data_IF_932925797057
#
_entry.id   IF_932925797057
#
_cell.length_a   1.000
_cell.length_b   1.000
_cell.length_c   1.000
_cell.angle_alpha   90.00
_cell.angle_beta   90.00
_cell.angle_gamma   90.00
#
_symmetry.space_group_name_H-M   'P 1'
#
loop_
_entity.id
_entity.type
_entity.pdbx_description
1 polymer ?
#
# COMPACT_ATOMS: atom_id res chain seq x y z
N UNK A 1 -6.22 -40.31 12.96
CA UNK A 1 -6.91 -38.92 13.14
C UNK A 1 -6.14 -37.50 13.19
N UNK A 2 -6.05 -36.97 12.36
CA UNK A 2 -5.32 -35.20 11.94
C UNK A 2 -5.73 -34.60 13.18
N UNK A 3 -5.06 -34.02 13.89
CA UNK A 3 -5.12 -32.95 15.03
C UNK A 3 -5.79 -31.77 14.09
N UNK A 4 -7.32 -31.23 15.06
CA UNK A 4 -7.69 -30.62 14.20
C UNK A 4 -6.46 -28.83 14.25
N UNK A 5 -6.93 -28.62 12.69
CA UNK A 5 -6.25 -27.18 12.78
C UNK A 5 -6.46 -25.94 13.49
N UNK A 6 -4.50 -25.84 13.79
CA UNK A 6 -4.28 -24.93 15.10
C UNK A 6 -5.20 -23.62 14.35
N UNK A 7 -6.10 -23.11 15.24
CA UNK A 7 -6.99 -21.75 14.87
C UNK A 7 -6.01 -20.56 15.36
N UNK A 8 -5.43 -20.02 14.11
CA UNK A 8 -4.31 -19.24 14.12
C UNK A 8 -4.76 -17.98 15.34
N UNK A 9 -3.58 -17.48 15.56
CA UNK A 9 -3.98 -16.56 17.00
C UNK A 9 -4.41 -15.13 16.11
N UNK A 10 -5.80 -14.59 16.66
CA UNK A 10 -6.31 -13.37 15.91
C UNK A 10 -5.21 -12.12 15.98
N UNK A 11 -4.25 -12.53 16.21
CA UNK A 11 -2.78 -11.49 16.32
C UNK A 11 -2.03 -11.59 15.24
N UNK A 12 -2.23 -13.02 14.95
CA UNK A 12 -1.46 -12.90 13.63
C UNK A 12 -2.06 -13.13 12.34
N UNK A 13 -3.25 -13.30 12.37
CA UNK A 13 -4.34 -13.51 11.19
C UNK A 13 -4.34 -12.11 11.02
N UNK A 14 -4.40 -10.67 11.80
CA UNK A 14 -4.15 -9.37 11.72
C UNK A 14 -2.82 -9.18 10.99
N UNK A 15 -1.84 -9.66 11.52
CA UNK A 15 -0.81 -9.46 11.09
C UNK A 15 -0.26 -9.77 9.51
N UNK A 16 -1.34 -11.03 9.44
CA UNK A 16 -0.92 -11.86 7.86
C UNK A 16 -2.33 -10.47 6.58
N UNK A 17 -3.05 -9.98 7.39
CA UNK A 17 -3.69 -9.03 6.30
C UNK A 17 -2.92 -8.08 6.28
N UNK A 18 -2.71 -7.41 7.38
CA UNK A 18 -2.10 -6.33 7.16
C UNK A 18 -0.41 -5.81 6.07
N UNK A 19 -0.46 -7.37 6.08
CA UNK A 19 1.14 -7.56 5.29
C UNK A 19 0.33 -7.52 3.74
N UNK A 20 -0.53 -8.17 3.56
CA UNK A 20 -1.42 -8.10 2.44
C UNK A 20 -1.53 -7.15 1.46
N UNK A 21 -2.23 -6.22 2.67
CA UNK A 21 -2.83 -4.76 2.19
C UNK A 21 -1.27 -4.18 1.81
N UNK A 22 -0.38 -4.04 2.53
CA UNK A 22 0.66 -3.37 2.28
C UNK A 22 1.52 -4.33 0.84
N UNK A 23 1.63 -5.23 1.04
CA UNK A 23 1.75 -5.82 -0.67
C UNK A 23 0.99 -4.98 -1.66
N UNK A 24 -0.51 -5.25 -1.31
CA UNK A 24 -0.96 -4.65 -2.64
C UNK A 24 -1.36 -3.32 -2.91
N UNK A 25 -0.95 -2.50 -1.82
CA UNK A 25 -0.50 -1.56 -1.84
C UNK A 25 0.76 -0.48 -2.74
N UNK A 26 2.05 -1.05 -2.43
CA UNK A 26 3.15 -1.34 -3.51
C UNK A 26 2.67 -2.04 -4.55
N UNK A 27 2.34 -2.76 -4.90
CA UNK A 27 2.24 -3.31 -5.93
C UNK A 27 1.34 -2.72 -7.05
N UNK A 28 0.28 -2.05 -6.90
CA UNK A 28 -0.10 -0.64 -7.50
C UNK A 28 0.41 0.07 -7.54
N UNK A 29 1.41 0.59 -6.70
CA UNK A 29 2.13 1.80 -6.99
C UNK A 29 3.48 1.60 -8.04
N UNK A 30 3.66 0.15 -7.93
CA UNK A 30 4.66 -0.04 -8.67
C UNK A 30 4.49 0.13 -10.29
N UNK A 31 3.15 -0.82 -10.53
CA UNK A 31 2.72 -1.08 -11.80
C UNK A 31 2.28 0.39 -12.29
N UNK A 32 2.13 1.37 -11.57
CA UNK A 32 1.42 3.00 -12.32
C UNK A 32 3.00 3.77 -12.90
N UNK A 33 3.87 3.25 -11.73
CA UNK A 33 5.67 3.73 -11.99
C UNK A 33 6.33 3.12 -13.25
N UNK A 34 6.02 1.77 -13.44
CA UNK A 34 6.34 1.01 -14.22
C UNK A 34 5.83 1.50 -16.00
N UNK A 35 3.93 2.03 -15.61
CA UNK A 35 3.73 2.45 -16.63
C UNK A 35 3.89 3.37 -17.32
N UNK A 36 4.67 4.43 -16.45
CA UNK A 36 5.00 5.92 -16.53
C UNK A 36 6.46 5.79 -17.30
N UNK A 37 7.29 4.90 -16.91
CA UNK A 37 8.45 4.20 -17.49
C UNK A 37 7.95 3.87 -19.12
N UNK A 38 7.70 2.93 -19.04
CA UNK A 38 7.11 2.70 -20.79
C UNK A 38 6.29 4.21 -21.31
N UNK A 39 5.88 5.05 -21.08
CA UNK A 39 5.15 5.78 -22.03
C UNK A 39 6.65 6.49 -22.02
N UNK A 40 7.49 7.15 -20.95
CA UNK A 40 8.77 7.66 -20.98
C UNK A 40 9.66 6.76 -22.31
N UNK A 41 9.38 6.05 -22.19
CA UNK A 41 10.37 4.88 -22.64
C UNK A 41 10.04 4.85 -24.41
N UNK A 42 9.33 4.34 -24.82
CA UNK A 42 8.31 4.36 -25.68
C UNK A 42 8.18 6.10 -26.20
N UNK A 43 8.11 7.39 -25.57
CA UNK A 43 8.24 8.56 -26.29
C UNK A 43 9.86 8.86 -27.19
N UNK A 44 10.79 8.54 -26.13
CA UNK A 44 12.26 8.72 -26.54
C UNK A 44 12.57 7.69 -27.65
N UNK A 45 12.21 6.54 -27.84
CA UNK A 45 12.01 5.79 -28.97
C UNK A 45 11.46 5.81 -29.93
N UNK A 46 10.29 6.58 -30.12
CA UNK A 46 9.62 7.19 -31.61
C UNK A 46 9.97 8.54 -31.49
N UNK A 47 10.88 9.00 -30.52
CA UNK A 47 11.78 10.53 -30.80
C UNK A 47 12.84 10.41 -31.51
N UNK A 48 13.26 9.26 -31.60
CA UNK A 48 14.58 8.68 -32.00
C UNK A 48 14.29 8.73 -33.50
N UNK A 49 13.44 7.78 -33.91
CA UNK A 49 13.38 6.75 -35.63
C UNK A 49 12.42 8.55 -36.22
N UNK A 50 11.61 8.88 -35.59
CA UNK A 50 11.14 10.11 -36.28
C UNK A 50 12.45 11.14 -36.28
N UNK A 51 13.40 11.34 -35.76
CA UNK A 51 14.58 12.13 -36.04
C UNK A 51 15.35 11.95 -36.94
N UNK A 52 15.50 10.24 -36.93
CA UNK A 52 16.48 9.63 -37.74
C UNK A 52 15.74 9.60 -39.13
N UNK A 53 14.43 9.42 -39.49
CA UNK A 53 13.83 9.70 -40.95
C UNK A 53 13.74 10.75 -41.03
N UNK A 54 13.79 12.26 -40.39
CA UNK A 54 13.40 13.82 -40.82
C UNK A 54 15.38 13.69 -41.36
N UNK A 55 16.16 13.21 -40.69
CA UNK A 55 17.62 13.74 -40.73
C UNK A 55 18.02 12.94 -42.59
N UNK A 56 17.22 11.68 -42.64
CA UNK A 56 17.93 10.86 -43.80
C UNK A 56 17.27 11.40 -44.96
N UNK A 57 15.88 12.64 -44.94
CA UNK A 57 15.12 13.24 -45.60
C UNK A 57 15.98 14.35 -46.18
N UNK A 58 16.07 15.27 -45.21
CA UNK A 58 17.29 16.29 -45.22
C UNK A 58 18.25 16.22 -45.62
N UNK A 59 18.92 15.09 -45.76
CA UNK A 59 20.34 15.06 -46.45
C UNK A 59 19.79 14.03 -47.97
N UNK A 60 18.76 13.60 -48.25
CA UNK A 60 18.17 13.37 -49.54
C UNK A 60 17.77 14.50 -50.47
N UNK A 61 17.36 15.77 -49.99
CA UNK A 61 17.00 16.92 -50.31
C UNK A 61 18.16 17.79 -50.67
N UNK A 62 18.47 17.75 -49.37
CA UNK A 62 20.30 18.13 -49.67
C UNK A 62 21.10 18.35 -50.88
N UNK A 63 21.25 16.63 -50.90
CA UNK A 63 22.28 16.06 -52.13
C UNK A 63 21.92 16.45 -53.58
N UNK A 64 20.42 16.98 -53.74
CA UNK A 64 19.49 17.50 -54.89
C UNK A 64 19.79 19.07 -54.80
N UNK A 65 19.71 19.52 -54.06
CA UNK A 65 19.81 20.86 -53.91
C UNK A 65 21.16 21.61 -54.20
N UNK A 66 22.21 20.73 -53.98
CA UNK A 66 23.64 20.65 -54.51
C UNK A 66 24.05 20.64 -55.47
N UNK A 67 23.35 20.04 -56.12
CA UNK A 67 23.80 19.34 -57.46
C UNK A 67 23.75 20.21 -58.68
N UNK A 68 24.78 20.51 -59.10
CA UNK A 68 24.37 20.91 -60.82
C UNK A 68 23.73 20.29 -61.81
N UNK A 69 23.25 20.91 -62.54
CA UNK A 69 22.02 20.52 -63.39
C UNK A 69 22.45 20.80 -64.76
N UNK A 70 23.25 20.08 -65.68
CA UNK A 70 23.85 20.21 -66.66
C UNK A 70 22.67 20.96 -67.87
N UNK A 71 22.74 22.08 -68.37
CA UNK A 71 22.07 22.77 -69.27
C UNK A 71 20.66 23.72 -68.74
N UNK A 72 21.15 24.40 -67.30
CA UNK A 72 20.58 25.08 -66.47
C UNK A 72 21.57 26.67 -66.29
N UNK A 73 21.52 27.14 -67.38
CA UNK A 73 22.17 28.40 -67.00
C UNK A 73 21.92 29.34 -66.09
N UNK A 74 23.04 30.03 -65.80
CA UNK A 74 23.05 30.84 -64.19
C UNK A 74 21.49 31.87 -63.87
N UNK A 75 21.00 32.07 -65.53
CA UNK A 75 20.15 33.67 -65.83
C UNK A 75 18.85 32.31 -66.16
N UNK A 76 18.49 31.61 -66.44
CA UNK A 76 17.37 30.40 -66.18
C UNK A 76 17.22 30.40 -64.84
N UNK A 77 17.84 30.48 -64.08
CA UNK A 77 17.59 30.06 -62.36
C UNK A 77 16.30 30.81 -61.76
N UNK A 78 16.07 31.46 -62.39
CA UNK A 78 14.37 32.81 -62.36
C UNK A 78 13.80 32.51 -63.20
N UNK A 79 13.88 32.09 -64.69
CA UNK A 79 12.72 31.80 -65.22
C UNK A 79 11.42 30.92 -64.86
N UNK A 80 10.63 31.17 -65.05
CA UNK A 80 9.20 30.67 -64.39
C UNK A 80 8.48 29.54 -65.20
N UNK A 81 9.08 29.70 -66.62
CA UNK A 81 8.88 28.42 -67.72
C UNK A 81 10.17 27.56 -67.64
N UNK A 82 10.56 27.73 -66.91
CA UNK A 82 11.93 26.47 -66.41
C UNK A 82 11.10 25.50 -65.32
N UNK A 83 11.51 23.79 -65.69
CA UNK A 83 11.10 23.04 -64.46
C UNK A 83 11.82 22.96 -63.38
N UNK A 84 13.21 23.84 -63.63
CA UNK A 84 13.75 24.06 -62.10
C UNK A 84 13.52 25.03 -60.90
N UNK A 85 13.10 25.85 -61.22
CA UNK A 85 12.47 26.62 -59.58
C UNK A 85 11.31 25.52 -59.25
N UNK A 86 10.74 24.85 -60.25
CA UNK A 86 9.63 23.64 -59.55
C UNK A 86 10.09 22.75 -58.69
N UNK A 87 10.99 22.06 -59.24
CA UNK A 87 11.84 21.08 -58.80
C UNK A 87 12.59 21.70 -57.59
N UNK A 88 13.21 22.60 -57.30
CA UNK A 88 13.56 23.63 -56.24
C UNK A 88 12.98 23.49 -54.87
N UNK A 89 12.12 24.30 -55.46
CA UNK A 89 10.59 24.36 -54.59
C UNK A 89 9.88 23.33 -54.05
N UNK A 90 9.56 22.41 -54.60
CA UNK A 90 9.82 20.61 -53.81
C UNK A 90 10.86 20.33 -52.88
N UNK A 91 12.40 20.31 -53.15
CA UNK A 91 13.21 20.19 -52.49
C UNK A 91 13.14 20.95 -50.87
N UNK A 92 13.07 22.24 -51.17
CA UNK A 92 13.37 23.47 -50.18
C UNK A 92 11.94 23.18 -49.16
N UNK A 93 10.66 22.83 -49.87
CA UNK A 93 9.81 22.60 -49.29
C UNK A 93 9.87 21.03 -48.09
N UNK A 94 10.34 19.98 -48.87
CA UNK A 94 11.07 18.39 -47.95
C UNK A 94 11.56 19.02 -47.28
N UNK A 95 12.70 19.95 -47.57
CA UNK A 95 13.46 20.46 -46.15
C UNK A 95 12.47 20.90 -44.88
N UNK A 96 11.89 22.00 -44.85
CA UNK A 96 10.96 22.35 -43.87
C UNK A 96 10.42 21.79 -43.56
N UNK A 97 9.66 20.52 -44.43
CA UNK A 97 8.81 19.07 -43.61
C UNK A 97 9.57 18.79 -42.44
N UNK A 98 10.99 17.86 -42.97
CA UNK A 98 11.56 17.59 -42.21
C UNK A 98 12.18 18.28 -40.94
N UNK A 99 12.87 19.43 -41.38
CA UNK A 99 13.29 20.30 -40.48
C UNK A 99 12.00 20.85 -39.13
N UNK A 100 10.73 20.94 -39.41
CA UNK A 100 9.47 20.77 -38.36
C UNK A 100 9.55 19.37 -37.65
N UNK A 101 9.87 18.19 -38.23
CA UNK A 101 9.72 16.84 -37.63
C UNK A 101 10.88 17.18 -36.66
N UNK A 102 11.85 17.60 -36.61
CA UNK A 102 12.78 17.47 -36.12
C UNK A 102 12.77 18.38 -34.61
N UNK A 103 11.97 19.16 -35.13
CA UNK A 103 11.43 20.11 -33.56
C UNK A 103 10.12 19.80 -33.05
N UNK A 104 9.64 18.68 -33.66
CA UNK A 104 8.79 18.06 -32.80
C UNK A 104 9.11 16.87 -32.37
N UNK A 105 10.13 15.86 -32.48
CA UNK A 105 11.10 15.58 -31.71
C UNK A 105 11.59 15.85 -30.71
N UNK A 106 11.71 17.34 -30.18
CA UNK A 106 12.20 17.97 -28.49
C UNK A 106 10.71 18.16 -28.25
N UNK A 107 9.46 17.69 -28.56
CA UNK A 107 8.37 18.33 -27.98
C UNK A 107 8.02 16.62 -27.35
N UNK A 108 8.50 15.41 -27.82
CA UNK A 108 8.47 14.59 -27.06
C UNK A 108 9.12 14.31 -25.70
N UNK A 109 10.56 14.77 -25.61
CA UNK A 109 11.02 15.11 -24.76
C UNK A 109 10.82 16.08 -23.38
N UNK A 110 10.15 17.10 -24.12
CA UNK A 110 9.21 18.14 -23.12
C UNK A 110 8.25 17.99 -22.61
N UNK A 111 7.36 17.58 -23.36
CA UNK A 111 5.46 16.80 -23.12
C UNK A 111 5.22 15.78 -22.79
N UNK A 112 6.26 14.77 -22.68
CA UNK A 112 6.00 13.40 -22.43
C UNK A 112 7.38 12.82 -21.37
N UNK A 113 8.15 12.77 -21.95
CA UNK A 113 9.56 12.02 -21.46
C UNK A 113 9.52 12.89 -20.01
N UNK A 114 9.69 13.90 -19.44
CA UNK A 114 10.01 14.59 -18.58
C UNK A 114 9.37 14.91 -17.74
N UNK A 115 7.71 15.55 -17.86
CA UNK A 115 6.96 14.97 -17.35
C UNK A 115 6.55 13.76 -16.56
N UNK A 116 6.80 12.66 -17.33
CA UNK A 116 6.08 11.65 -16.70
C UNK A 116 7.19 10.87 -16.04
N UNK A 117 8.85 11.18 -15.96
CA UNK A 117 9.95 11.28 -15.04
C UNK A 117 9.60 11.92 -13.81
N UNK A 118 9.27 13.32 -13.92
CA UNK A 118 8.49 14.07 -13.20
C UNK A 118 7.66 13.24 -11.96
N UNK A 119 6.21 13.25 -12.75
CA UNK A 119 5.04 12.12 -12.24
C UNK A 119 5.77 11.38 -11.30
N UNK A 120 6.56 10.25 -12.01
CA UNK A 120 7.26 9.16 -11.32
C UNK A 120 8.11 9.26 -10.13
N UNK A 121 8.89 10.34 -10.02
CA UNK A 121 9.66 10.74 -8.30
C UNK A 121 8.41 11.27 -7.55
N UNK A 122 7.08 11.90 -7.76
CA UNK A 122 6.02 12.27 -7.06
C UNK A 122 5.60 11.23 -6.25
N UNK A 123 5.26 10.20 -7.09
CA UNK A 123 4.71 9.25 -6.86
C UNK A 123 5.63 8.17 -5.71
N UNK A 124 6.61 8.10 -5.96
CA UNK A 124 7.50 7.67 -5.46
C UNK A 124 7.78 7.65 -4.08
N UNK A 125 7.69 9.70 -3.85
CA UNK A 125 7.53 10.06 -2.90
C UNK A 125 6.87 9.95 -2.12
N UNK A 126 5.35 9.94 -2.39
CA UNK A 126 4.15 9.64 -1.72
C UNK A 126 3.91 8.70 -1.42
N UNK A 127 4.25 7.36 -2.04
CA UNK A 127 4.57 6.25 -1.66
C UNK A 127 4.98 6.26 -0.19
N UNK A 128 5.74 6.86 -0.18
CA UNK A 128 7.06 6.60 1.06
C UNK A 128 6.32 7.18 2.11
N UNK A 129 5.73 8.07 1.85
CA UNK A 129 4.74 8.82 3.36
C UNK A 129 3.55 7.67 3.72
N UNK A 130 2.88 7.61 2.61
CA UNK A 130 2.00 6.48 2.46
C UNK A 130 2.47 5.13 3.78
N UNK A 131 3.57 4.50 2.99
CA UNK A 131 3.81 3.40 3.60
C UNK A 131 4.06 3.45 4.92
N UNK A 132 4.91 4.69 5.49
CA UNK A 132 5.16 5.53 6.73
C UNK A 132 3.98 5.62 7.57
N UNK A 133 2.73 6.64 6.99
CA UNK A 133 2.07 6.20 7.59
C UNK A 133 1.06 5.00 8.16
N UNK A 134 1.16 4.14 7.33
CA UNK A 134 0.20 2.88 7.07
C UNK A 134 0.65 2.15 8.37
N UNK A 135 2.02 1.95 8.04
CA UNK A 135 2.88 1.08 9.41
C UNK A 135 2.50 1.97 10.57
N UNK A 136 2.54 2.82 10.80
CA UNK A 136 2.31 3.21 12.09
C UNK A 136 0.96 3.08 12.51
N UNK A 137 0.15 3.28 11.78
CA UNK A 137 -1.23 3.10 12.46
C UNK A 137 -1.54 1.29 11.87
N UNK A 138 -1.06 0.62 11.34
CA UNK A 138 -1.01 -0.81 11.58
C UNK A 138 -0.56 -1.22 12.95
N UNK A 139 0.58 -1.04 13.34
CA UNK A 139 1.51 -1.24 14.51
C UNK A 139 0.20 -0.60 15.76
N UNK A 140 -0.29 0.61 15.69
CA UNK A 140 -0.94 1.00 16.71
C UNK A 140 -2.16 0.20 16.76
N UNK A 141 -2.57 0.03 15.67
CA UNK A 141 -3.99 -1.44 15.94
C UNK A 141 -3.61 -2.63 16.35
N UNK A 142 -2.53 -3.32 15.77
CA UNK A 142 -1.68 -4.45 16.82
C UNK A 142 -1.34 -4.44 18.09
N UNK A 143 -1.17 -3.30 18.39
CA UNK A 143 -0.81 -3.35 19.88
C UNK A 143 -2.07 -3.45 20.81
N UNK A 144 -3.32 -2.49 20.17
CA UNK A 144 -4.74 -2.45 20.89
C UNK A 144 -5.11 -4.21 21.09
N UNK A 145 -5.14 -4.79 20.06
CA UNK A 145 -5.52 -6.40 19.66
C UNK A 145 -4.66 -6.99 20.69
N UNK A 146 -3.28 -6.85 20.89
CA UNK A 146 -2.53 -7.41 22.04
C UNK A 146 -2.71 -7.03 23.03
N UNK A 147 -3.23 -6.00 23.52
CA UNK A 147 -3.77 -5.58 24.83
C UNK A 147 -5.35 -6.31 24.40
N UNK A 148 -5.89 -6.66 24.13
CA UNK A 148 -6.95 -7.38 23.78
C UNK A 148 -6.88 -8.88 24.28
N UNK A 149 -5.99 -9.59 23.63
CA UNK A 149 -5.69 -10.87 23.80
C UNK A 149 -5.07 -11.12 25.29
N UNK A 150 -3.94 -10.30 25.81
CA UNK A 150 -3.83 -9.88 27.10
C UNK A 150 -4.95 -10.08 28.31
N UNK A 151 -6.10 -9.17 28.42
CA UNK A 151 -7.21 -9.25 28.80
C UNK A 151 -8.28 -10.29 29.33
N UNK A 152 -8.31 -10.87 27.75
CA UNK A 152 -8.82 -12.07 27.13
C UNK A 152 -8.19 -13.48 28.83
N UNK A 153 -6.83 -13.69 28.47
CA UNK A 153 -5.95 -14.29 28.87
C UNK A 153 -6.20 -13.93 30.47
N UNK A 154 -6.25 -13.10 30.72
CA UNK A 154 -6.13 -12.77 32.83
C UNK A 154 -7.59 -13.08 32.71
N UNK A 155 -8.46 -12.74 32.20
CA UNK A 155 -9.93 -12.74 32.72
C UNK A 155 -9.75 -14.17 32.70
N UNK A 156 -10.10 -15.20 31.64
CA UNK A 156 -10.18 -16.26 32.03
C UNK A 156 -9.48 -17.32 33.21
N UNK A 157 -7.88 -16.73 33.30
CA UNK A 157 -7.39 -17.77 34.25
C UNK A 157 -7.70 -16.90 35.40
N UNK A 158 -8.11 -16.19 35.84
CA UNK A 158 -9.28 -15.43 37.19
C UNK A 158 -10.41 -15.87 37.35
N UNK A 159 -11.11 -16.21 36.19
CA UNK A 159 -12.03 -16.85 36.14
C UNK A 159 -12.04 -18.47 36.32
N UNK A 160 -11.29 -18.93 36.24
CA UNK A 160 -11.15 -20.54 36.08
C UNK A 160 -10.49 -20.86 37.92
N UNK A 161 -9.66 -19.59 38.64
CA UNK A 161 -9.64 -19.77 40.06
C UNK A 161 -10.70 -19.77 40.18
N UNK A 162 -11.93 -18.25 40.23
CA UNK A 162 -12.94 -18.09 41.15
C UNK A 162 -13.80 -19.47 40.79
N UNK A 163 -14.06 -20.15 39.45
CA UNK A 163 -15.02 -21.60 39.48
C UNK A 163 -14.07 -22.46 40.52
N UNK A 164 -12.97 -22.55 40.46
CA UNK A 164 -12.23 -23.68 41.28
C UNK A 164 -12.38 -23.44 42.68
N UNK A 165 -12.19 -22.36 43.27
CA UNK A 165 -13.14 -22.03 44.25
C UNK A 165 -14.96 -21.87 44.87
N UNK A 166 -15.37 -21.58 44.20
CA UNK A 166 -16.88 -21.80 44.03
C UNK A 166 -16.85 -23.37 44.26
N UNK A 167 -16.75 -24.06 43.51
CA UNK A 167 -16.40 -25.76 43.80
C UNK A 167 -16.25 -26.17 44.93
N UNK A 168 -14.91 -25.87 45.42
CA UNK A 168 -14.80 -26.23 46.54
C UNK A 168 -15.61 -25.76 48.11
N UNK A 169 -16.33 -25.04 48.01
CA UNK A 169 -16.88 -24.12 48.73
C UNK A 169 -18.20 -24.70 49.07
N UNK A 170 -18.70 -24.90 47.80
CA UNK A 170 -20.12 -25.83 47.43
C UNK A 170 -19.34 -27.23 48.13
N UNK A 171 -18.43 -27.90 47.57
CA UNK A 171 -18.61 -29.57 48.59
C UNK A 171 -18.24 -28.96 50.04
N UNK A 172 -17.51 -27.91 50.28
CA UNK A 172 -17.34 -28.13 51.61
C UNK A 172 -18.57 -27.82 52.80
N UNK A 173 -19.94 -27.07 51.82
CA UNK A 173 -21.12 -26.80 52.25
C UNK A 173 -21.88 -28.04 52.30
N UNK A 174 -21.06 -28.70 50.98
CA UNK A 174 -22.46 -29.98 51.37
C UNK A 174 -21.62 -31.46 52.24
N UNK A 175 -20.43 -31.17 52.72
CA UNK A 175 -19.94 -32.21 53.28
C UNK A 175 -20.10 -32.13 54.62
N UNK A 176 -20.98 -32.54 55.64
CA UNK A 176 -21.35 -32.68 56.93
C UNK A 176 -20.27 -33.57 58.00
N UNK A 177 -19.44 -32.83 58.49
CA UNK A 177 -18.19 -32.89 59.19
C UNK A 177 -17.34 -34.14 59.05
N UNK A 178 -16.30 -33.38 59.21
CA UNK A 178 -14.81 -34.09 59.37
C UNK A 178 -14.92 -34.80 60.49
N UNK A 179 -15.24 -35.76 60.75
CA UNK A 179 -15.47 -36.50 62.48
C UNK A 179 -14.23 -36.61 63.22
N UNK A 180 -12.76 -35.77 62.44
CA UNK A 180 -11.47 -35.71 63.62
C UNK A 180 -11.30 -34.01 63.67
N UNK A 181 -11.84 -33.15 63.65
CA UNK A 181 -12.03 -31.26 63.30
C UNK A 181 -12.50 -30.91 64.58
N UNK A 182 -12.42 -30.12 64.93
CA UNK A 182 -12.83 -29.21 66.31
C UNK A 182 -14.12 -28.35 65.46
N UNK A 183 -15.42 -28.05 66.30
CA UNK A 183 -15.77 -27.42 65.69
C UNK A 183 -15.35 -26.08 65.37
N UNK A 184 -14.41 -25.52 66.24
CA UNK A 184 -14.24 -23.94 65.79
C UNK A 184 -12.83 -24.12 64.84
N UNK A 185 -12.65 -25.08 64.50
CA UNK A 185 -11.19 -25.29 63.43
C UNK A 185 -12.22 -25.14 62.00
N UNK A 186 -13.38 -26.11 62.09
CA UNK A 186 -14.15 -25.52 60.93
C UNK A 186 -14.82 -24.64 60.50
N UNK A 187 -15.05 -23.74 61.70
CA UNK A 187 -15.73 -22.65 61.61
C UNK A 187 -14.58 -21.41 60.82
N UNK A 188 -13.24 -21.76 61.62
CA UNK A 188 -12.34 -21.21 60.62
C UNK A 188 -11.79 -21.16 59.60
N UNK A 189 -11.62 -22.13 59.25
CA UNK A 189 -11.81 -22.74 57.86
C UNK A 189 -12.72 -22.51 56.85
N UNK A 190 -13.84 -22.05 57.04
CA UNK A 190 -15.25 -22.08 56.28
C UNK A 190 -14.81 -20.38 56.54
N UNK A 191 -15.01 -19.59 57.55
CA UNK A 191 -14.81 -17.70 56.98
C UNK A 191 -13.49 -17.64 56.28
N UNK A 192 -12.14 -18.40 56.23
CA UNK A 192 -11.29 -18.58 55.20
C UNK A 192 -11.65 -18.54 53.53
N UNK A 193 -12.18 -19.49 53.68
CA UNK A 193 -12.60 -19.80 52.42
C UNK A 193 -13.77 -19.09 51.75
N UNK A 194 -15.16 -18.27 52.78
CA UNK A 194 -16.09 -17.52 51.95
C UNK A 194 -14.98 -16.35 51.94
N UNK A 195 -13.79 -15.74 52.72
CA UNK A 195 -12.94 -15.04 52.34
C UNK A 195 -12.35 -14.69 51.35
N UNK A 196 -11.34 -15.97 50.72
CA UNK A 196 -11.17 -16.49 49.54
C UNK A 196 -11.89 -16.34 48.30
N UNK A 197 -13.48 -16.98 48.59
CA UNK A 197 -14.38 -17.16 47.15
C UNK A 197 -14.82 -15.33 46.75
N UNK A 198 -14.85 -14.74 48.42
CA UNK A 198 -15.33 -13.71 47.87
C UNK A 198 -14.23 -12.87 47.22
N UNK A 199 -12.81 -12.72 47.25
CA UNK A 199 -11.55 -11.54 46.61
C UNK A 199 -11.77 -12.75 45.51
N UNK A 200 -11.48 -14.07 45.19
CA UNK A 200 -11.16 -14.50 43.58
C UNK A 200 -12.52 -14.18 42.60
N UNK A 201 -13.99 -13.91 43.64
CA UNK A 201 -14.53 -13.26 42.70
C UNK A 201 -14.59 -11.91 42.07
N UNK A 202 -14.61 -11.23 43.25
CA UNK A 202 -13.61 -9.76 42.79
C UNK A 202 -13.00 -9.26 41.79
N UNK A 203 -11.85 -10.29 41.93
CA UNK A 203 -10.75 -10.42 41.03
C UNK A 203 -11.19 -10.62 39.23
N UNK A 204 -11.67 -11.75 39.75
CA UNK A 204 -12.50 -12.33 38.38
C UNK A 204 -13.38 -11.59 37.67
N UNK A 205 -14.41 -10.60 38.16
CA UNK A 205 -15.01 -9.38 37.91
C UNK A 205 -14.36 -8.41 37.52
N UNK A 206 -13.59 -8.08 38.03
CA UNK A 206 -12.39 -6.94 37.55
C UNK A 206 -12.03 -7.16 36.53
N UNK A 207 -11.28 -8.38 36.12
CA UNK A 207 -10.63 -8.64 35.04
C UNK A 207 -11.56 -9.65 33.40
N UNK A 208 -12.71 -9.26 33.60
CA UNK A 208 -13.98 -9.21 33.21
C UNK A 208 -13.99 -7.76 32.43
N UNK A 209 -14.14 -7.21 33.64
CA UNK A 209 -14.60 -5.86 33.06
C UNK A 209 -13.68 -5.10 32.08
N UNK A 210 -11.98 -5.36 32.75
CA UNK A 210 -10.77 -4.48 31.82
C UNK A 210 -11.00 -5.59 30.61
N UNK A 211 -11.25 -6.77 30.92
CA UNK A 211 -11.38 -7.91 28.85
C UNK A 211 -12.62 -6.71 28.21
N UNK A 212 -13.76 -6.31 28.62
CA UNK A 212 -15.14 -6.08 28.15
C UNK A 212 -14.78 -4.61 27.41
N UNK A 213 -13.34 -3.79 28.52
CA UNK A 213 -13.14 -2.18 27.80
C UNK A 213 -12.70 -2.49 26.87
N UNK A 214 -11.22 -3.86 26.87
CA UNK A 214 -10.69 -3.44 25.84
C UNK A 214 -11.04 -4.32 24.70
N UNK A 215 -11.76 -4.80 24.48
CA UNK A 215 -13.05 -5.50 23.22
C UNK A 215 -13.50 -4.66 23.33
N UNK A 216 -14.16 -3.37 23.78
CA UNK A 216 -14.60 -2.25 23.16
C UNK A 216 -13.65 -1.74 22.44
N UNK A 217 -13.09 -1.38 22.78
CA UNK A 217 -11.82 -0.29 22.19
C UNK A 217 -10.92 -1.08 21.17
N UNK A 218 -10.54 -1.96 20.99
CA UNK A 218 -10.96 -2.91 19.58
C UNK A 218 -11.25 -2.79 18.41
N UNK A 219 -12.55 -3.36 19.15
CA UNK A 219 -13.86 -3.07 18.06
C UNK A 219 -13.72 -1.56 17.28
N UNK A 220 -14.03 -0.50 17.85
CA UNK A 220 -13.61 0.89 17.93
C UNK A 220 -12.43 1.25 16.51
N UNK A 221 -11.47 0.73 17.15
CA UNK A 221 -9.90 1.24 16.53
C UNK A 221 -9.95 0.30 15.24
N UNK A 222 -10.27 -1.27 15.08
CA UNK A 222 -10.65 -2.06 13.91
C UNK A 222 -11.64 -1.16 12.87
N UNK A 223 -13.14 -0.70 13.40
CA UNK A 223 -13.81 0.35 12.60
C UNK A 223 -13.07 1.20 12.02
N UNK A 224 -12.73 2.06 12.79
CA UNK A 224 -11.99 3.38 12.70
C UNK A 224 -10.49 3.33 11.32
N UNK A 225 -10.03 1.59 11.57
CA UNK A 225 -8.99 1.50 10.65
C UNK A 225 -9.62 1.20 9.16
N UNK A 226 -10.70 0.11 9.24
CA UNK A 226 -11.16 0.23 8.00
C UNK A 226 -11.98 1.12 7.10
N UNK A 227 -12.95 2.20 8.11
CA UNK A 227 -13.75 2.72 7.58
C UNK A 227 -12.82 4.54 7.36
N UNK A 228 -11.89 4.81 7.80
CA UNK A 228 -11.23 6.10 7.71
C UNK A 228 -9.67 5.82 7.68
N UNK A 229 -8.85 5.23 8.09
CA UNK A 229 -7.98 5.23 8.10
C UNK A 229 -6.87 4.40 6.65
N UNK A 230 -7.63 3.64 6.40
CA UNK A 230 -6.99 2.59 4.89
C UNK A 230 -8.06 3.54 3.73
N UNK A 231 -9.23 4.19 4.47
CA UNK A 231 -9.80 4.55 2.98
C UNK A 231 -9.14 5.68 2.72
N UNK A 232 -8.65 6.33 3.66
CA UNK A 232 -7.45 7.61 3.52
C UNK A 232 -6.36 7.52 2.85
N UNK A 233 -5.69 6.23 2.99
CA UNK A 233 -4.29 6.26 2.66
C UNK A 233 -4.45 5.63 1.13
N UNK A 234 -5.64 4.86 1.16
CA UNK A 234 -6.10 4.85 -0.73
C UNK A 234 -6.20 6.01 -1.22
N UNK A 235 -6.76 7.17 -0.47
CA UNK A 235 -7.98 8.51 -1.49
C UNK A 235 -6.25 9.16 -1.82
N UNK A 236 -5.18 8.95 -1.08
CA UNK A 236 -4.07 10.27 -1.11
C UNK A 236 -3.51 8.68 -2.56
N UNK A 237 -3.69 7.80 -2.76
CA UNK A 237 -3.12 6.93 -3.76
C UNK A 237 -3.80 6.88 -5.20
N UNK A 238 -5.09 7.73 -5.29
CA UNK A 238 -5.56 7.61 -6.54
C UNK A 238 -5.02 8.74 -7.37
N UNK A 239 -5.24 8.13 -8.88
CA UNK A 239 -4.84 9.35 -9.76
C UNK A 239 -5.22 10.93 -9.61
#
# INVERSE_FOLDING_TARGET
MQPPPRKVKVTQELKNIQVEQMTKLQAKHQAECDLLEDMRTFSQKKAAIEREYAQGIQKLASQYLKRDWPGIKADDRNDYRSMYPVWKSFLEGTMQVAQSRINMCENYKNFISEPARTVRSLKEQQLKRCVDQLTKIQTELQETVKDLAKGKKKYFETEQMAHAVREKADIEAKSKLSLFQSRISLQKASVKLKARRSECNSKATHARNDYLLTLAAANAHQDRYYQTDLVNIMKVTQP
#
